data_IF_579364472179
#
_entry.id   IF_579364472179
#
_cell.length_a   1.000
_cell.length_b   1.000
_cell.length_c   1.000
_cell.angle_alpha   90.00
_cell.angle_beta   90.00
_cell.angle_gamma   90.00
#
_symmetry.space_group_name_H-M   'P 1'
#
loop_
_entity.id
_entity.type
_entity.pdbx_description
1 polymer ?
#
# COMPACT_ATOMS: atom_id res chain seq x y z
N UNK A 1 -9.92 14.60 -14.68
CA UNK A 1 -9.78 14.13 -13.56
C UNK A 1 -8.82 15.10 -12.91
N UNK A 2 -8.82 16.60 -12.08
CA UNK A 2 -8.80 17.28 -11.76
C UNK A 2 -7.01 17.24 -11.15
N UNK A 3 -6.55 16.39 -10.79
CA UNK A 3 -5.09 16.25 -10.28
C UNK A 3 -3.91 15.88 -11.49
N UNK A 4 -4.63 15.40 -12.12
CA UNK A 4 -3.87 14.58 -13.52
C UNK A 4 -3.76 15.86 -14.46
N UNK A 5 -4.85 16.24 -14.53
CA UNK A 5 -4.98 18.03 -15.79
C UNK A 5 -3.85 18.82 -15.05
N UNK A 6 -3.73 19.03 -13.84
CA UNK A 6 -3.01 20.05 -12.79
C UNK A 6 -1.65 19.61 -12.88
N UNK A 7 -0.83 18.60 -13.81
CA UNK A 7 0.29 17.76 -13.43
C UNK A 7 0.63 17.27 -11.85
N UNK A 8 -0.48 17.40 -10.96
CA UNK A 8 -0.10 16.60 -9.88
C UNK A 8 0.13 15.14 -9.39
N UNK A 9 -0.58 14.45 -10.62
CA UNK A 9 -0.84 13.31 -10.69
C UNK A 9 0.14 12.45 -12.27
N UNK A 10 1.53 12.20 -11.96
CA UNK A 10 2.51 11.92 -13.17
C UNK A 10 2.00 10.31 -13.39
N UNK A 11 1.85 9.49 -12.44
CA UNK A 11 1.75 8.23 -12.88
C UNK A 11 2.75 7.52 -13.67
N UNK A 12 4.08 7.77 -13.78
CA UNK A 12 5.26 7.10 -14.46
C UNK A 12 6.12 5.91 -13.70
N UNK A 13 5.66 6.57 -11.84
CA UNK A 13 6.10 5.43 -10.85
C UNK A 13 4.78 5.26 -10.19
N UNK A 14 4.91 4.10 -9.45
CA UNK A 14 3.93 3.89 -8.77
C UNK A 14 4.86 3.07 -7.26
N UNK A 15 4.20 3.50 -6.48
CA UNK A 15 4.59 2.73 -4.60
C UNK A 15 3.78 2.33 -4.43
N UNK A 16 3.23 1.25 -4.69
CA UNK A 16 2.69 -0.07 -3.27
C UNK A 16 2.89 -0.35 -1.94
N UNK A 17 1.43 -0.49 -1.37
CA UNK A 17 1.92 -1.05 0.00
C UNK A 17 0.71 -1.21 0.72
N UNK A 18 0.19 -1.46 1.96
CA UNK A 18 -1.29 -2.10 2.57
C UNK A 18 -1.00 -1.80 4.11
N UNK A 19 -2.64 -1.06 4.93
CA UNK A 19 -2.15 -0.91 5.91
C UNK A 19 -3.18 -2.07 6.67
N UNK A 20 -3.27 -2.52 7.74
CA UNK A 20 -4.52 -3.35 8.43
C UNK A 20 -5.33 -2.06 9.09
N UNK A 21 -6.54 -1.80 9.25
CA UNK A 21 -7.68 -1.37 9.51
C UNK A 21 -8.28 -2.16 10.33
N UNK A 22 -8.60 -1.91 11.35
CA UNK A 22 -9.02 -3.07 12.67
C UNK A 22 -10.83 -3.07 12.57
N UNK A 23 -11.00 -4.32 13.23
CA UNK A 23 -12.69 -4.71 12.76
C UNK A 23 -12.69 -4.55 14.65
N UNK A 24 -14.28 -4.84 15.19
CA UNK A 24 -14.36 -5.34 16.38
C UNK A 24 -14.45 -6.87 16.26
N UNK A 25 -13.54 -7.33 16.84
CA UNK A 25 -13.96 -8.73 17.50
C UNK A 25 -14.32 -9.63 17.98
N UNK A 26 -15.42 -8.69 18.96
CA UNK A 26 -16.48 -8.79 20.27
C UNK A 26 -16.83 -9.46 19.43
N UNK A 27 -18.03 -10.60 19.73
CA UNK A 27 -18.52 -11.36 19.77
C UNK A 27 -20.29 -11.27 20.68
N UNK A 28 -20.13 -10.07 21.45
CA UNK A 28 -21.01 -9.58 22.62
C UNK A 28 -22.50 -8.41 21.74
N UNK A 29 -22.51 -8.48 20.24
CA UNK A 29 -23.88 -7.80 19.73
C UNK A 29 -24.62 -9.15 19.19
N UNK A 30 -25.62 -8.16 18.87
CA UNK A 30 -27.30 -8.93 18.66
C UNK A 30 -26.97 -10.45 18.00
N UNK A 31 -25.91 -10.41 17.14
CA UNK A 31 -26.05 -11.49 16.42
C UNK A 31 -24.91 -12.40 16.83
N UNK A 32 -24.34 -12.54 17.93
CA UNK A 32 -23.54 -12.86 18.72
C UNK A 32 -22.09 -13.48 17.90
N UNK A 33 -22.11 -13.15 16.52
CA UNK A 33 -21.14 -13.30 15.37
C UNK A 33 -20.17 -12.12 15.21
N UNK A 34 -19.17 -12.80 14.83
CA UNK A 34 -17.96 -11.38 14.06
C UNK A 34 -18.59 -10.99 12.71
N UNK A 35 -17.49 -9.91 12.34
CA UNK A 35 -18.11 -9.76 10.52
C UNK A 35 -17.44 -10.52 10.01
N UNK A 36 -18.04 -11.65 8.65
CA UNK A 36 -17.84 -12.64 7.94
C UNK A 36 -16.64 -12.62 7.25
N UNK A 37 -16.34 -11.13 6.92
CA UNK A 37 -15.52 -10.78 5.77
C UNK A 37 -14.20 -10.42 6.20
N UNK A 38 -14.37 -9.90 7.53
CA UNK A 38 -13.29 -9.84 8.18
C UNK A 38 -12.68 -10.99 8.63
N UNK A 39 -10.94 -10.73 8.70
CA UNK A 39 -9.89 -12.03 9.22
C UNK A 39 -9.21 -11.51 10.17
N UNK A 40 -8.34 -12.65 10.74
CA UNK A 40 -7.44 -12.42 11.74
C UNK A 40 -5.72 -12.29 10.96
N UNK A 41 -4.78 -11.41 10.76
CA UNK A 41 -3.80 -11.67 10.53
C UNK A 41 -2.96 -11.65 11.59
N UNK A 42 -1.77 -12.00 11.65
CA UNK A 42 -0.04 -11.54 12.75
C UNK A 42 0.19 -10.04 11.64
N UNK A 43 0.90 -9.35 12.20
CA UNK A 43 1.99 -8.46 12.42
C UNK A 43 2.98 -8.31 13.46
N UNK A 44 4.03 -8.74 12.87
CA UNK A 44 5.20 -9.24 14.42
C UNK A 44 4.49 -9.88 15.14
N UNK A 45 4.54 -10.01 15.99
CA UNK A 45 4.09 -10.17 17.34
C UNK A 45 2.84 -10.41 18.07
N UNK A 46 1.76 -9.31 17.26
CA UNK A 46 0.35 -9.01 17.71
C UNK A 46 -0.06 -9.37 16.70
N UNK A 47 -1.42 -10.02 17.10
CA UNK A 47 -2.83 -10.52 15.68
C UNK A 47 -3.79 -9.05 15.66
N UNK A 48 -4.39 -9.08 14.60
CA UNK A 48 -5.11 -8.17 14.31
C UNK A 48 -6.67 -8.94 14.04
N UNK A 49 -7.41 -8.43 13.98
CA UNK A 49 -8.65 -8.85 13.19
C UNK A 49 -9.20 -7.42 12.45
N UNK A 50 -9.66 -7.75 11.06
CA UNK A 50 -10.26 -6.50 10.44
C UNK A 50 -9.96 -7.19 8.84
N UNK A 51 -9.66 -5.75 8.09
CA UNK A 51 -9.44 -5.96 6.56
C UNK A 51 -8.28 -5.16 6.42
N UNK A 52 -7.64 -4.89 5.46
CA UNK A 52 -6.41 -4.34 4.91
C UNK A 52 -7.18 -3.29 3.40
N UNK A 53 -5.94 -2.49 3.55
CA UNK A 53 -6.36 -1.47 2.45
C UNK A 53 -5.36 -1.23 1.64
N UNK A 54 -4.95 -1.63 0.60
CA UNK A 54 -3.69 -1.70 -0.50
C UNK A 54 -3.93 -0.50 -1.43
N UNK A 55 -3.20 0.18 -0.96
CA UNK A 55 -2.87 1.61 -2.03
C UNK A 55 -1.61 1.82 -3.01
N UNK A 56 -2.22 1.77 -4.32
CA UNK A 56 -1.52 2.03 -5.37
C UNK A 56 -0.75 3.84 -5.55
N UNK A 57 -0.11 4.65 -5.23
CA UNK A 57 0.28 6.42 -5.15
C UNK A 57 1.31 5.99 -6.14
N UNK A 58 1.50 7.25 -6.82
CA UNK A 58 2.08 8.43 -7.66
C UNK A 58 3.73 8.38 -6.56
N UNK A 59 4.35 7.67 -7.55
CA UNK A 59 5.73 8.32 -6.72
C UNK A 59 6.52 9.33 -6.92
N UNK A 60 5.51 10.12 -7.13
CA UNK A 60 6.60 11.73 -7.85
C UNK A 60 5.54 12.39 -6.63
N UNK A 61 4.31 12.40 -6.64
CA UNK A 61 3.60 13.44 -5.73
C UNK A 61 3.54 12.93 -4.50
N UNK A 62 3.33 11.52 -4.51
CA UNK A 62 2.48 10.66 -3.41
C UNK A 62 1.14 10.78 -3.26
N UNK A 63 0.61 10.63 -4.46
CA UNK A 63 -0.78 11.06 -4.45
C UNK A 63 -1.65 9.21 -4.36
N UNK A 64 -2.56 9.07 -3.76
CA UNK A 64 -3.32 7.72 -3.91
C UNK A 64 -4.18 7.80 -5.37
N UNK A 65 -4.18 6.88 -6.25
CA UNK A 65 -4.57 6.63 -7.82
C UNK A 65 -5.06 5.35 -7.48
N UNK A 66 -4.91 4.04 -6.75
CA UNK A 66 -5.65 3.19 -6.94
C UNK A 66 -5.88 2.81 -5.31
N UNK A 67 -7.37 1.87 -4.73
CA UNK A 67 -7.84 1.44 -3.95
C UNK A 67 -7.51 0.53 -3.97
N UNK A 68 -7.57 -0.94 -3.53
CA UNK A 68 -7.90 -2.14 -2.58
C UNK A 68 -8.45 -2.48 -1.70
N UNK A 69 -9.31 -2.76 -1.56
CA UNK A 69 -9.62 -3.46 0.22
C UNK A 69 -9.92 -5.10 -0.08
N UNK A 70 -9.13 -5.89 0.86
CA UNK A 70 -9.40 -7.54 1.47
C UNK A 70 -9.26 -7.38 2.78
N UNK A 71 -9.59 -8.91 3.16
CA UNK A 71 -10.06 -9.58 4.39
C UNK A 71 -8.70 -9.59 4.72
N UNK A 72 -7.82 -9.14 6.02
CA UNK A 72 -6.88 -9.03 7.00
C UNK A 72 -5.77 -10.08 7.01
N UNK A 73 -6.54 -11.73 6.69
CA UNK A 73 -5.69 -12.44 5.51
C UNK A 73 -5.13 -12.36 4.28
N UNK A 74 -5.85 -11.96 3.54
CA UNK A 74 -4.77 -11.65 1.78
C UNK A 74 -3.51 -11.46 2.05
N UNK A 75 -2.83 -12.05 1.21
CA UNK A 75 -1.44 -11.62 0.98
C UNK A 75 -1.34 -10.31 0.09
N UNK A 76 -0.36 -9.23 0.55
CA UNK A 76 0.05 -8.01 0.10
C UNK A 76 0.45 -8.44 -1.77
N UNK A 77 0.86 -9.45 -1.83
CA UNK A 77 1.60 -9.66 -3.15
C UNK A 77 0.19 -9.66 -4.46
N UNK A 78 -0.15 -10.58 -3.39
CA UNK A 78 -1.80 -11.11 -4.30
C UNK A 78 -2.67 -10.02 -5.35
N UNK A 79 -2.42 -8.88 -4.32
CA UNK A 79 -2.91 -7.55 -4.35
C UNK A 79 -2.40 -6.63 -5.13
N UNK A 80 -1.31 -6.68 -5.58
CA UNK A 80 -0.50 -6.39 -6.81
C UNK A 80 -0.54 -5.19 -8.05
N UNK A 81 -1.59 -6.49 -8.66
CA UNK A 81 -1.75 -6.20 -10.35
C UNK A 81 -2.90 -5.25 -10.05
N UNK A 82 -3.81 -5.26 -9.00
CA UNK A 82 -4.59 -4.67 -8.76
C UNK A 82 -4.47 -3.28 -8.50
N UNK A 83 -3.19 -2.97 -8.22
CA UNK A 83 -2.84 -1.42 -7.53
C UNK A 83 -2.01 -1.20 -8.73
N UNK A 84 -1.79 -1.68 -9.89
CA UNK A 84 -1.35 -0.95 -10.92
C UNK A 84 -2.50 0.06 -12.28
N UNK A 85 -2.00 0.93 -12.69
CA UNK A 85 -3.06 1.67 -14.07
C UNK A 85 -2.78 1.14 -15.35
N UNK A 86 -1.24 0.29 -15.34
CA UNK A 86 -1.21 -0.19 -16.80
C UNK A 86 -0.38 1.07 -17.51
N UNK A 87 0.13 2.11 -16.96
CA UNK A 87 1.12 3.58 -17.83
C UNK A 87 2.19 3.30 -16.52
N UNK A 88 2.60 2.50 -16.23
CA UNK A 88 3.67 2.22 -15.18
C UNK A 88 4.98 1.95 -15.79
N UNK A 89 6.51 2.36 -15.74
CA UNK A 89 7.46 2.46 -16.03
C UNK A 89 8.09 1.60 -14.88
N UNK A 90 7.94 2.17 -13.59
CA UNK A 90 8.76 1.71 -12.39
C UNK A 90 7.55 1.38 -11.38
N UNK A 91 7.20 0.40 -10.41
CA UNK A 91 6.55 -0.06 -9.44
C UNK A 91 7.82 -0.45 -7.93
N UNK A 92 7.18 0.21 -7.34
CA UNK A 92 8.09 0.73 -5.80
C UNK A 92 7.47 -0.44 -4.19
N UNK A 93 7.98 -1.33 -4.00
CA UNK A 93 7.27 -2.11 -3.19
C UNK A 93 7.93 -2.23 -1.90
N UNK A 94 7.74 -3.05 -1.02
CA UNK A 94 8.22 -3.34 0.17
C UNK A 94 8.80 -5.37 0.05
N UNK A 95 9.31 -5.68 0.95
CA UNK A 95 10.15 -7.31 1.17
C UNK A 95 8.88 -8.13 0.82
N UNK A 96 7.77 -7.62 1.45
CA UNK A 96 6.16 -8.52 1.04
C UNK A 96 5.70 -8.94 -0.32
N UNK A 97 6.27 -7.70 -1.39
CA UNK A 97 6.08 -8.10 -2.48
C UNK A 97 6.95 -8.90 -3.05
N UNK A 98 8.34 -9.67 -2.75
CA UNK A 98 8.80 -10.37 -3.64
C UNK A 98 8.25 -11.50 -4.31
N UNK A 99 9.00 -11.91 -5.11
CA UNK A 99 8.44 -12.97 -6.43
C UNK A 99 6.80 -11.94 -7.14
N UNK A 100 6.51 -11.18 -6.76
CA UNK A 100 5.38 -10.34 -7.75
C UNK A 100 5.80 -10.45 -9.15
N UNK A 101 7.02 -10.82 -9.78
CA UNK A 101 7.41 -10.59 -11.10
C UNK A 101 6.82 -11.88 -11.53
N UNK A 102 7.13 -13.24 -11.18
CA UNK A 102 6.75 -14.09 -11.04
C UNK A 102 5.59 -14.91 -11.63
N UNK A 103 4.14 -13.71 -10.89
CA UNK A 103 3.53 -13.88 -11.14
C UNK A 103 1.90 -13.27 -12.00
N UNK A 104 1.23 -14.74 -12.65
CA UNK A 104 1.00 -14.75 -13.88
C UNK A 104 -0.18 -13.54 -14.29
N UNK A 105 -0.36 -13.20 -13.13
CA UNK A 105 -1.61 -11.45 -13.44
C UNK A 105 -0.36 -10.40 -13.38
N UNK A 106 0.95 -10.39 -13.12
CA UNK A 106 1.41 -9.64 -13.65
C UNK A 106 2.48 -9.99 -15.02
N UNK A 107 2.75 -10.74 -15.35
CA UNK A 107 3.25 -11.24 -16.92
C UNK A 107 2.24 -11.03 -17.48
N UNK A 108 0.75 -11.29 -17.69
CA UNK A 108 -0.60 -10.42 -18.33
C UNK A 108 -0.66 -9.16 -19.13
N UNK A 109 0.10 -8.49 -17.50
CA UNK A 109 0.31 -7.03 -18.03
C UNK A 109 1.40 -6.93 -19.50
N UNK A 110 1.28 -5.80 -20.20
CA UNK A 110 2.34 -5.30 -20.85
C UNK A 110 1.75 -3.51 -21.51
N UNK A 111 2.75 -3.12 -21.29
CA UNK A 111 3.86 -3.80 -21.20
C UNK A 111 4.19 -3.86 -19.31
N UNK A 112 5.27 -4.73 -19.39
CA UNK A 112 5.75 -4.73 -18.00
C UNK A 112 6.40 -3.60 -16.88
N UNK A 113 5.68 -3.30 -15.89
CA UNK A 113 6.66 -2.31 -15.09
C UNK A 113 8.09 -2.84 -14.63
N UNK A 114 9.08 -2.00 -14.56
CA UNK A 114 10.08 -2.61 -13.59
C UNK A 114 10.11 -2.65 -12.00
N UNK A 115 9.90 -3.78 -11.74
CA UNK A 115 9.89 -4.12 -10.01
C UNK A 115 10.91 -3.95 -9.37
N UNK A 116 10.61 -3.11 -8.78
CA UNK A 116 11.79 -2.28 -7.38
C UNK A 116 11.80 -3.05 -6.08
N UNK A 117 11.72 -3.94 -5.49
CA UNK A 117 11.07 -4.53 -4.44
C UNK A 117 11.97 -4.47 -3.79
N UNK A 118 12.01 -3.87 -2.11
CA UNK A 118 13.07 -4.11 -1.10
C UNK A 118 13.79 -5.10 -0.89
N UNK A 119 14.98 -4.90 -0.74
CA UNK A 119 15.66 -6.46 0.31
C UNK A 119 15.23 -6.39 1.52
N UNK A 120 15.29 -7.52 2.25
CA UNK A 120 14.81 -7.99 3.41
C UNK A 120 16.00 -7.48 3.87
N UNK A 121 15.43 -7.24 5.51
CA UNK A 121 16.43 -6.95 6.43
C UNK A 121 17.48 -7.21 6.86
N UNK A 122 17.32 -8.61 6.98
CA UNK A 122 18.66 -9.29 7.23
C UNK A 122 19.41 -9.33 6.05
N UNK A 123 19.20 -9.44 5.05
CA UNK A 123 20.15 -9.48 3.81
C UNK A 123 20.99 -7.89 4.13
N UNK A 124 20.05 -7.05 3.97
CA UNK A 124 20.86 -5.83 4.22
C UNK A 124 21.95 -5.37 5.17
N UNK A 125 20.97 -6.65 6.49
CA UNK A 125 22.54 -5.94 7.59
C UNK A 125 23.47 -6.44 7.28
N UNK A 126 23.33 -7.21 6.53
CA UNK A 126 24.55 -8.54 6.07
C UNK A 126 25.66 -8.09 5.02
N UNK A 127 24.80 -7.36 4.27
CA UNK A 127 25.83 -5.67 3.28
C UNK A 127 27.51 -5.63 3.36
N UNK A 128 28.53 -6.57 3.16
CA UNK A 128 29.49 -5.61 3.13
C UNK A 128 29.75 -4.34 2.97
N UNK A 129 29.50 -2.73 3.44
CA UNK A 129 29.42 -1.91 2.80
C UNK A 129 30.61 -1.10 2.83
N UNK A 130 31.82 -1.73 3.00
CA UNK A 130 33.43 -1.54 2.85
C UNK A 130 33.28 -1.82 1.35
N UNK A 131 32.92 -3.00 0.45
CA UNK A 131 33.24 -3.01 -0.47
C UNK A 131 32.43 -1.71 -1.73
N UNK A 132 33.31 -1.68 -2.85
CA UNK A 132 32.32 -0.87 -4.02
C UNK A 132 30.64 -1.23 -3.90
N UNK A 133 30.55 -2.72 -4.36
CA UNK A 133 29.27 -3.38 -4.72
C UNK A 133 28.34 -3.17 -3.42
N UNK A 134 28.91 -3.50 -2.41
CA UNK A 134 28.04 -3.20 -1.38
C UNK A 134 27.97 -1.87 -0.72
N UNK A 135 28.55 -0.82 -0.98
CA UNK A 135 28.10 0.34 -0.86
C UNK A 135 27.23 1.10 -2.23
N UNK A 136 26.69 0.52 -3.04
CA UNK A 136 26.58 0.72 -4.30
C UNK A 136 25.20 0.05 -3.92
N UNK A 137 24.89 -1.65 -3.69
CA UNK A 137 23.59 -2.12 -3.25
C UNK A 137 22.85 -1.05 -1.99
N UNK A 138 23.99 -1.01 -1.38
CA UNK A 138 23.00 0.13 0.40
C UNK A 138 22.62 1.26 -0.07
N UNK A 139 22.96 2.05 -1.36
CA UNK A 139 22.36 3.00 -1.81
C UNK A 139 21.20 3.39 -2.71
N UNK A 140 21.44 1.96 -3.45
CA UNK A 140 20.41 1.35 -4.41
C UNK A 140 18.70 1.42 -3.25
N UNK A 141 19.00 0.50 -2.24
CA UNK A 141 18.28 0.09 -1.03
C UNK A 141 17.85 1.24 -0.56
N UNK A 142 18.80 2.53 -0.30
CA UNK A 142 18.48 3.24 0.52
C UNK A 142 17.26 4.79 -0.77
N UNK A 143 17.67 4.57 -1.56
CA UNK A 143 16.50 5.46 -2.67
C UNK A 143 15.47 4.99 -2.84
N UNK A 144 15.26 3.17 -3.12
CA UNK A 144 13.86 2.78 -3.14
C UNK A 144 13.15 2.93 -2.08
N UNK A 145 14.11 2.86 -0.35
CA UNK A 145 13.08 3.07 1.09
C UNK A 145 12.54 4.85 1.08
N UNK A 146 13.38 5.80 0.28
CA UNK A 146 13.10 6.82 0.04
C UNK A 146 11.60 7.48 -0.73
N UNK A 147 11.58 6.56 -1.74
CA UNK A 147 10.63 6.50 -3.09
C UNK A 147 9.54 6.21 -1.98
N UNK A 148 9.65 5.03 -1.99
CA UNK A 148 8.19 4.02 -0.99
C UNK A 148 7.69 4.65 0.50
N UNK A 149 9.04 5.46 0.82
CA UNK A 149 7.96 6.06 2.47
C UNK A 149 6.95 6.93 1.69
N UNK A 150 6.65 7.63 0.21
CA UNK A 150 6.01 8.03 -0.39
C UNK A 150 4.06 7.61 0.24
N UNK A 151 4.41 6.20 0.04
CA UNK A 151 3.14 5.59 0.75
C UNK A 151 2.78 5.81 2.03
N UNK A 152 3.45 6.07 2.94
CA UNK A 152 3.16 5.70 4.55
C UNK A 152 2.32 7.69 4.72
N UNK A 153 2.48 8.45 3.90
CA UNK A 153 2.16 9.45 3.90
C UNK A 153 0.49 9.54 3.79
N UNK A 154 -0.43 8.98 2.81
CA UNK A 154 -1.37 8.67 2.68
C UNK A 154 -1.74 7.78 3.70
N UNK A 155 -1.36 7.05 4.20
CA UNK A 155 -1.68 6.02 5.81
C UNK A 155 -1.71 6.68 6.84
N UNK A 156 -0.63 7.84 6.69
CA UNK A 156 -0.64 8.75 8.11
C UNK A 156 -1.75 9.75 8.10
N UNK A 157 -1.98 10.32 7.07
CA UNK A 157 -3.37 11.38 7.10
C UNK A 157 -4.74 10.44 7.36
N UNK A 158 -4.76 9.26 6.97
CA UNK A 158 -5.90 8.61 7.20
C UNK A 158 -6.16 8.08 7.87
N UNK A 159 -4.83 7.64 9.20
CA UNK A 159 -5.10 7.20 10.77
C UNK A 159 -4.90 8.43 11.62
N UNK A 160 -4.14 9.30 11.40
CA UNK A 160 -3.76 9.85 12.55
C UNK A 160 -4.60 11.86 11.94
N UNK A 161 -4.68 12.23 11.20
CA UNK A 161 -5.77 13.74 10.74
C UNK A 161 -7.30 12.84 10.69
N UNK A 162 -7.74 11.99 9.97
CA UNK A 162 -9.08 11.37 9.52
C UNK A 162 -9.55 10.85 11.22
N UNK A 163 -8.64 10.13 11.72
CA UNK A 163 -8.98 9.35 12.64
C UNK A 163 -9.23 8.02 12.36
N UNK A 164 -9.44 7.11 11.13
CA UNK A 164 -9.64 6.31 10.57
C UNK A 164 -8.65 4.89 11.02
N UNK A 165 -8.70 4.60 11.87
CA UNK A 165 -7.81 3.40 12.39
C UNK A 165 -8.65 1.90 12.77
N UNK A 166 -10.00 2.03 12.54
CA UNK A 166 -11.08 1.24 12.85
C UNK A 166 -12.16 1.37 11.73
N UNK A 167 -12.94 -0.08 11.12
CA UNK A 167 -13.80 0.44 10.47
C UNK A 167 -15.02 1.04 11.10
N UNK A 168 -16.27 1.30 9.79
CA UNK A 168 -17.34 1.75 10.57
C UNK A 168 -18.75 0.92 10.07
N UNK A 169 -17.94 0.43 9.19
CA UNK A 169 -20.07 -0.42 8.60
C UNK A 169 -19.16 -1.56 8.98
N UNK A 170 -20.25 -2.10 9.12
CA UNK A 170 -20.54 -4.19 8.61
C UNK A 170 -19.81 -4.59 7.00
N UNK A 171 -19.08 -5.33 7.12
CA UNK A 171 -19.15 -6.08 5.87
C UNK A 171 -17.50 -5.33 4.74
N UNK A 172 -17.00 -5.90 4.04
CA UNK A 172 -15.86 -5.13 2.95
C UNK A 172 -16.54 -3.83 1.90
N UNK A 173 -17.84 -4.20 1.39
CA UNK A 173 -18.25 -3.44 0.49
C UNK A 173 -18.49 -1.79 0.97
N UNK A 174 -19.25 -1.77 2.04
CA UNK A 174 -19.08 -0.14 2.34
C UNK A 174 -18.28 0.66 3.09
N UNK A 175 -17.25 -0.44 3.72
CA UNK A 175 -16.03 0.20 3.98
C UNK A 175 -14.97 0.37 3.30
N UNK A 176 -14.96 -0.34 1.90
CA UNK A 176 -14.55 -0.01 0.63
C UNK A 176 -15.00 1.73 -0.16
N UNK A 177 -16.03 1.38 -0.23
CA UNK A 177 -16.64 2.97 -0.73
C UNK A 177 -16.46 3.73 0.21
N UNK A 178 -16.33 3.73 1.66
CA UNK A 178 -15.95 4.84 2.50
C UNK A 178 -14.54 4.95 2.43
N UNK A 179 -13.75 4.15 2.44
CA UNK A 179 -12.33 4.52 2.11
C UNK A 179 -12.02 5.03 1.12
N UNK A 180 -12.33 4.40 0.06
CA UNK A 180 -12.44 5.39 -1.49
C UNK A 180 -12.66 6.93 -0.84
N UNK A 181 -13.57 7.02 -0.45
CA UNK A 181 -13.93 8.51 -0.16
C UNK A 181 -12.46 9.54 0.69
N UNK A 182 -12.46 8.50 1.67
CA UNK A 182 -11.09 9.19 2.74
C UNK A 182 -10.01 9.45 2.09
N UNK A 183 -9.66 8.24 1.23
CA UNK A 183 -8.69 8.52 -0.11
C UNK A 183 -8.26 9.91 -1.05
N UNK A 184 -9.57 9.84 -1.56
CA UNK A 184 -9.93 11.19 -1.97
C UNK A 184 -9.94 12.47 -1.33
N UNK A 185 -10.06 12.59 0.18
CA UNK A 185 -10.47 13.97 0.70
C UNK A 185 -8.29 13.69 1.13
N UNK A 186 -7.74 12.53 1.63
CA UNK A 186 -6.55 12.60 1.73
C UNK A 186 -5.73 13.56 0.49
N UNK A 187 -5.64 13.15 -0.59
CA UNK A 187 -5.30 13.52 -1.81
C UNK A 187 -5.46 15.03 -1.77
N UNK A 188 -6.59 15.62 -1.43
CA UNK A 188 -6.79 16.83 -1.19
C UNK A 188 -6.58 17.52 -0.23
N UNK A 189 -5.97 16.68 0.72
CA UNK A 189 -4.79 17.28 1.93
C UNK A 189 -3.63 17.37 2.03
N UNK A 190 -3.37 16.46 1.16
CA UNK A 190 -1.69 16.24 0.67
C UNK A 190 -1.72 17.37 -0.06
N UNK A 191 -2.38 17.51 -1.57
CA UNK A 191 -2.25 18.58 -2.50
C UNK A 191 -2.08 19.99 -2.33
N UNK A 192 -3.07 20.33 -1.04
CA UNK A 192 -4.05 21.38 -0.18
C UNK A 192 -2.45 22.67 -0.60
N UNK A 193 -1.52 22.32 -0.32
CA UNK A 193 -0.26 23.93 -0.52
C UNK A 193 0.55 24.08 -2.17
N UNK A 194 -0.16 22.61 -3.07
CA UNK A 194 0.34 22.89 -4.20
C UNK A 194 -0.86 23.23 -5.29
N UNK A 195 -1.77 23.18 -4.58
CA UNK A 195 -2.85 23.59 -5.02
C UNK A 195 -3.47 25.26 -4.72
#
# INVERSE_FOLDING_TARGET
MILAERGLLLKAGTAVDATIIAAPSSTKNDTGTRDSEMHQTKKGNQWFFGMKAHIGVDADSGLVHTVVTTSANAHDVTQAHELLHGEEEDVFADSGYRGVEKREEIKANQPQPNWHVAMMPGKRRALDKNTPRGSLVDALERTKARIRAKVEHPFRVLKCQFGFTKVRYKGLAKNTANLATLFALVNLWLARKRI
#
